data_IF_749653398774
#
_entry.id   IF_749653398774
#
_cell.length_a   1.000
_cell.length_b   1.000
_cell.length_c   1.000
_cell.angle_alpha   90.00
_cell.angle_beta   90.00
_cell.angle_gamma   90.00
#
_symmetry.space_group_name_H-M   'P 1'
#
loop_
_entity.id
_entity.type
_entity.pdbx_description
1 polymer ?
#
# COMPACT_ATOMS: atom_id res chain seq x y z
N UNK A 1 8.76 22.89 47.52
CA UNK A 1 8.29 21.38 46.57
C UNK A 1 8.16 21.96 45.28
N UNK A 2 8.37 21.52 44.37
CA UNK A 2 8.17 21.75 42.87
C UNK A 2 7.86 20.43 42.34
N UNK A 3 6.40 20.37 41.83
CA UNK A 3 5.92 19.22 41.51
C UNK A 3 6.29 19.07 40.00
N UNK A 4 6.62 17.47 39.66
CA UNK A 4 7.25 17.00 38.66
C UNK A 4 6.04 17.37 37.16
N UNK A 5 6.49 17.82 36.28
CA UNK A 5 6.40 17.73 35.06
C UNK A 5 6.91 16.81 34.40
N UNK A 6 6.91 15.00 34.17
CA UNK A 6 7.01 14.29 33.13
C UNK A 6 6.61 14.22 31.78
N UNK A 7 7.43 14.85 31.19
CA UNK A 7 7.40 15.09 29.45
C UNK A 7 7.54 13.75 28.55
N UNK A 8 6.80 13.09 28.40
CA UNK A 8 7.29 11.44 27.62
C UNK A 8 8.24 12.38 26.64
N UNK A 9 9.15 12.46 26.49
CA UNK A 9 10.55 12.20 25.45
C UNK A 9 9.77 11.46 24.59
N UNK A 10 9.75 11.86 23.12
CA UNK A 10 9.65 11.32 21.86
C UNK A 10 10.72 10.17 21.60
N UNK A 11 10.16 9.49 21.31
CA UNK A 11 11.56 8.19 20.75
C UNK A 11 12.67 8.88 20.12
N UNK A 12 13.52 8.87 19.92
CA UNK A 12 14.56 9.47 19.18
C UNK A 12 14.78 8.25 18.37
N UNK A 13 15.16 8.62 16.84
CA UNK A 13 15.51 8.39 15.55
C UNK A 13 16.34 6.79 15.94
N UNK A 14 16.14 5.63 16.27
CA UNK A 14 16.60 4.55 16.41
C UNK A 14 18.47 4.57 15.33
N UNK A 15 19.22 4.69 15.91
CA UNK A 15 20.62 4.24 15.21
C UNK A 15 20.39 3.90 14.43
N UNK A 16 21.32 4.47 13.48
CA UNK A 16 21.95 4.79 12.31
C UNK A 16 23.51 3.42 13.00
N UNK A 17 23.22 2.43 12.96
CA UNK A 17 24.22 1.76 13.11
C UNK A 17 24.85 1.11 12.12
N UNK A 18 26.02 2.07 11.34
CA UNK A 18 26.66 1.40 10.29
C UNK A 18 27.56 -0.16 10.55
N UNK A 19 27.39 -1.22 9.24
CA UNK A 19 28.09 -1.87 9.10
C UNK A 19 29.29 -1.90 9.36
N UNK A 20 30.29 -2.32 10.05
CA UNK A 20 31.61 -1.92 10.24
C UNK A 20 32.68 -2.88 9.18
N UNK A 21 32.17 -4.27 8.93
CA UNK A 21 32.69 -4.72 7.93
C UNK A 21 31.97 -5.27 7.38
N UNK A 22 31.13 -4.65 6.21
CA UNK A 22 29.96 -5.63 5.61
C UNK A 22 30.69 -6.15 4.68
N UNK A 23 30.16 -7.96 4.74
CA UNK A 23 30.77 -8.92 3.69
C UNK A 23 29.73 -9.30 3.15
N UNK A 24 29.56 -9.89 1.86
CA UNK A 24 28.91 -10.76 0.98
C UNK A 24 28.60 -12.33 1.61
N UNK A 25 27.15 -12.54 1.94
CA UNK A 25 26.91 -13.69 2.32
C UNK A 25 26.10 -14.22 1.30
N UNK A 26 25.33 -13.69 0.86
CA UNK A 26 24.63 -14.54 -0.34
C UNK A 26 24.24 -13.80 -1.36
N UNK A 27 24.21 -14.10 -3.10
CA UNK A 27 23.60 -14.10 -3.79
C UNK A 27 22.29 -14.00 -4.44
N UNK A 28 21.31 -13.26 -4.82
CA UNK A 28 19.93 -14.09 -4.72
C UNK A 28 19.41 -14.00 -6.02
N UNK A 29 18.88 -14.79 -6.45
CA UNK A 29 17.57 -14.26 -8.30
C UNK A 29 17.34 -13.71 -8.34
N UNK A 30 16.29 -12.65 -7.40
CA UNK A 30 15.77 -11.06 -7.66
C UNK A 30 15.55 -10.74 -6.20
N UNK A 31 15.44 -9.39 -6.52
CA UNK A 31 14.98 -8.34 -5.39
C UNK A 31 14.60 -9.06 -4.18
N UNK A 32 12.87 -9.78 -4.64
CA UNK A 32 12.11 -10.57 -3.62
C UNK A 32 12.99 -11.46 -3.00
N UNK A 33 13.74 -12.01 -3.43
CA UNK A 33 14.35 -13.64 -2.75
C UNK A 33 15.32 -12.91 -1.68
N UNK A 34 16.14 -11.71 -2.35
CA UNK A 34 17.12 -10.64 -1.21
C UNK A 34 16.59 -10.05 -0.21
N UNK A 35 15.74 -9.95 -0.04
CA UNK A 35 14.72 -8.93 0.74
C UNK A 35 14.18 -10.31 1.73
N UNK A 36 13.68 -11.55 1.74
CA UNK A 36 12.97 -12.67 2.51
C UNK A 36 14.60 -13.18 2.73
N UNK A 37 15.93 -13.39 2.48
CA UNK A 37 16.89 -13.81 3.30
C UNK A 37 16.98 -12.85 4.37
N UNK A 38 16.77 -11.83 3.63
CA UNK A 38 17.32 -10.45 4.96
C UNK A 38 16.34 -10.52 5.99
N UNK A 39 15.10 -10.73 5.48
CA UNK A 39 14.35 -10.78 6.53
C UNK A 39 14.38 -12.14 7.70
N UNK A 40 14.68 -12.99 7.01
CA UNK A 40 14.98 -14.32 7.61
C UNK A 40 16.28 -14.26 8.78
N UNK A 41 17.38 -13.88 8.53
CA UNK A 41 18.51 -13.34 8.95
C UNK A 41 18.67 -12.53 10.21
N UNK A 42 17.75 -11.54 10.01
CA UNK A 42 17.41 -10.27 11.15
C UNK A 42 16.29 -10.78 12.34
N UNK A 43 15.47 -11.76 11.45
CA UNK A 43 14.08 -12.58 12.83
C UNK A 43 15.00 -13.57 13.17
N UNK A 44 16.21 -14.23 12.75
CA UNK A 44 17.28 -15.23 13.43
C UNK A 44 18.30 -14.00 14.23
N UNK A 45 18.04 -13.03 14.52
CA UNK A 45 19.43 -12.42 15.36
C UNK A 45 20.33 -11.93 14.59
N UNK A 46 20.59 -12.09 13.17
CA UNK A 46 22.13 -11.55 12.53
C UNK A 46 21.30 -10.23 11.59
N UNK A 47 22.05 -9.31 11.70
CA UNK A 47 22.08 -8.20 11.01
C UNK A 47 22.59 -8.59 9.52
N UNK A 48 21.63 -7.76 8.89
CA UNK A 48 21.68 -8.06 7.27
C UNK A 48 21.14 -6.94 6.25
N UNK A 49 21.29 -6.79 5.13
CA UNK A 49 21.03 -5.58 3.88
C UNK A 49 21.15 -5.96 2.88
N UNK A 50 20.18 -5.69 1.77
CA UNK A 50 20.05 -6.47 0.47
C UNK A 50 20.88 -4.97 -0.53
N UNK A 51 21.52 -5.14 -1.15
CA UNK A 51 21.67 -4.18 -2.30
C UNK A 51 20.82 -5.28 -3.35
N UNK A 52 20.05 -3.67 -3.89
CA UNK A 52 18.77 -4.63 -5.03
C UNK A 52 19.46 -4.30 -6.25
N UNK A 53 19.54 -4.82 -7.18
CA UNK A 53 19.12 -4.87 -8.91
C UNK A 53 18.46 -3.42 -9.25
N UNK A 54 18.62 -2.29 -9.50
CA UNK A 54 17.90 -1.49 -10.23
C UNK A 54 18.43 -1.28 -11.32
N UNK A 55 18.96 -2.17 -12.47
CA UNK A 55 19.23 -1.75 -13.94
C UNK A 55 18.05 -2.50 -14.06
N UNK A 56 17.48 -1.59 -15.01
CA UNK A 56 16.21 -1.45 -15.93
C UNK A 56 16.67 -2.13 -17.24
N UNK A 57 15.44 -3.53 -17.45
CA UNK A 57 15.27 -4.54 -18.64
C UNK A 57 15.25 -3.17 -19.64
N UNK A 58 16.74 -3.20 -20.22
CA UNK A 58 16.72 -2.63 -21.40
C UNK A 58 16.82 -3.34 -22.50
N UNK A 59 15.76 -2.50 -23.52
CA UNK A 59 15.65 -3.19 -24.73
C UNK A 59 16.89 -2.99 -26.26
N UNK A 60 17.60 -4.17 -25.59
CA UNK A 60 18.50 -3.99 -26.81
C UNK A 60 18.26 -4.32 -28.22
N UNK A 61 18.66 -4.48 -29.92
CA UNK A 61 18.35 -4.53 -30.81
C UNK A 61 18.07 -6.24 -30.80
N UNK A 62 18.61 -7.08 -30.04
CA UNK A 62 18.26 -8.70 -30.04
C UNK A 62 17.56 -8.99 -29.07
N UNK A 63 16.62 -8.30 -28.10
CA UNK A 63 16.16 -8.93 -26.87
C UNK A 63 16.21 -7.97 -25.81
N UNK A 64 15.56 -8.40 -24.77
CA UNK A 64 15.68 -7.91 -23.71
C UNK A 64 17.09 -8.24 -22.93
N UNK A 65 18.01 -7.79 -22.52
CA UNK A 65 18.98 -7.91 -21.79
C UNK A 65 18.55 -7.96 -20.39
N UNK A 66 18.43 -9.19 -19.23
CA UNK A 66 18.25 -9.23 -17.73
C UNK A 66 19.44 -8.71 -16.90
N UNK A 67 19.27 -7.84 -16.17
CA UNK A 67 19.91 -7.65 -15.32
C UNK A 67 21.35 -7.85 -14.89
N UNK A 68 22.06 -6.82 -15.45
CA UNK A 68 23.65 -6.59 -15.53
C UNK A 68 24.25 -6.90 -14.06
N UNK A 69 23.23 -6.73 -12.95
CA UNK A 69 23.89 -7.19 -11.36
C UNK A 69 22.83 -8.42 -11.26
N UNK A 70 23.21 -9.01 -10.03
CA UNK A 70 22.55 -9.98 -9.15
C UNK A 70 22.36 -9.57 -7.80
N UNK A 71 21.27 -9.53 -7.18
CA UNK A 71 20.77 -8.67 -6.07
C UNK A 71 21.81 -9.60 -4.88
N UNK A 72 22.97 -8.89 -4.16
CA UNK A 72 23.57 -9.21 -3.18
C UNK A 72 22.77 -9.03 -1.94
N UNK A 73 23.08 -10.09 -0.72
CA UNK A 73 22.85 -9.80 0.87
C UNK A 73 24.14 -9.67 1.65
N UNK A 74 24.54 -8.89 2.20
CA UNK A 74 25.72 -8.38 2.89
C UNK A 74 24.84 -8.80 4.54
N UNK A 75 26.68 -9.03 5.31
CA UNK A 75 26.23 -8.80 6.58
C UNK A 75 27.10 -8.47 7.59
N UNK A 76 27.37 -8.65 8.68
CA UNK A 76 29.35 -8.28 9.27
C UNK A 76 29.53 -9.42 9.24
N UNK A 77 31.03 -9.15 9.26
CA UNK A 77 32.00 -10.36 9.29
C UNK A 77 32.10 -11.22 10.18
N UNK A 78 31.64 -10.48 11.43
CA UNK A 78 31.81 -11.77 12.42
C UNK A 78 30.42 -12.68 12.24
N UNK A 79 29.06 -11.83 11.53
CA UNK A 79 27.96 -12.96 11.63
C UNK A 79 28.05 -13.81 10.45
N UNK A 80 29.51 -13.98 9.55
CA UNK A 80 29.24 -14.76 8.49
C UNK A 80 28.95 -15.70 8.50
N UNK A 81 29.99 -16.90 9.14
CA UNK A 81 29.34 -17.88 9.91
C UNK A 81 28.15 -18.01 10.51
N UNK A 82 27.72 -17.77 11.19
CA UNK A 82 25.82 -18.07 11.78
C UNK A 82 25.09 -17.87 10.59
N UNK A 83 25.24 -16.92 9.57
CA UNK A 83 24.72 -16.37 9.02
C UNK A 83 24.31 -17.41 7.42
N UNK A 84 25.65 -17.75 7.52
CA UNK A 84 25.66 -19.37 6.71
C UNK A 84 25.16 -20.63 7.05
N UNK A 85 24.68 -20.88 8.18
CA UNK A 85 24.59 -21.73 8.73
C UNK A 85 22.79 -21.54 8.49
N UNK A 86 22.38 -20.33 8.43
CA UNK A 86 21.05 -20.09 8.58
C UNK A 86 20.18 -19.97 7.32
N UNK A 87 21.25 -19.65 6.24
CA UNK A 87 21.14 -19.95 4.68
C UNK A 87 20.67 -21.02 4.49
N UNK A 88 21.81 -21.65 4.39
CA UNK A 88 21.32 -23.30 4.35
C UNK A 88 20.06 -23.80 5.30
N UNK A 89 19.61 -23.29 6.04
CA UNK A 89 18.48 -23.90 6.55
C UNK A 89 17.22 -23.16 5.61
N UNK A 90 17.55 -21.79 5.31
CA UNK A 90 16.41 -21.02 4.74
C UNK A 90 16.38 -21.92 3.50
N UNK A 91 16.97 -22.56 2.86
CA UNK A 91 17.25 -23.24 1.43
C UNK A 91 16.62 -24.62 1.61
N UNK A 92 16.66 -25.08 2.81
CA UNK A 92 16.35 -26.66 3.25
C UNK A 92 14.91 -26.85 3.51
N UNK A 93 14.12 -25.48 4.13
CA UNK A 93 12.84 -25.28 4.42
C UNK A 93 12.10 -24.69 2.78
N UNK A 94 12.60 -24.26 1.79
CA UNK A 94 12.30 -24.16 0.79
C UNK A 94 11.80 -24.88 -0.12
N UNK A 95 12.97 -25.58 -0.67
CA UNK A 95 13.00 -26.96 -0.97
C UNK A 95 12.10 -27.78 -0.17
N UNK A 96 12.21 -28.09 1.00
CA UNK A 96 11.02 -28.76 1.57
C UNK A 96 9.54 -28.28 1.51
N UNK A 97 9.34 -27.15 1.73
CA UNK A 97 8.28 -26.36 0.88
C UNK A 97 7.77 -26.53 -0.36
N UNK A 98 8.39 -26.51 -1.23
CA UNK A 98 8.35 -26.92 -2.76
C UNK A 98 7.97 -28.25 -2.86
N UNK A 99 8.44 -29.39 -2.55
CA UNK A 99 8.50 -30.95 -2.46
C UNK A 99 7.30 -31.10 -2.01
N UNK A 100 6.78 -30.47 -0.43
CA UNK A 100 5.19 -30.86 -0.03
C UNK A 100 4.42 -29.86 -1.22
N UNK A 101 4.69 -29.20 -1.89
CA UNK A 101 3.58 -28.70 -2.54
C UNK A 101 3.83 -29.30 -4.03
N UNK A 102 4.86 -30.03 -4.55
CA UNK A 102 4.79 -30.51 -5.98
C UNK A 102 4.08 -31.89 -5.48
N UNK A 103 4.44 -32.64 -4.27
CA UNK A 103 3.73 -33.71 -4.02
C UNK A 103 2.19 -33.90 -2.99
N UNK A 104 1.90 -32.57 -3.24
CA UNK A 104 0.35 -32.58 -2.52
C UNK A 104 -0.29 -33.07 -3.55
N UNK A 105 -1.56 -34.01 -3.08
CA UNK A 105 -3.08 -34.74 -3.88
C UNK A 105 -3.60 -33.13 -4.85
N UNK A 106 -3.56 -33.53 -6.01
CA UNK A 106 -4.81 -32.62 -6.61
C UNK A 106 -5.85 -31.83 -5.84
N UNK A 107 -6.39 -30.91 -6.29
CA UNK A 107 -7.41 -30.16 -5.88
C UNK A 107 -8.94 -30.45 -6.67
N UNK A 108 -9.82 -30.90 -5.85
CA UNK A 108 -11.06 -30.88 -6.74
C UNK A 108 -12.05 -30.18 -6.63
N UNK A 109 -12.17 -29.06 -7.56
CA UNK A 109 -13.30 -27.92 -7.78
C UNK A 109 -14.46 -28.36 -8.78
N UNK A 110 -15.69 -27.69 -8.55
CA UNK A 110 -16.54 -27.80 -9.45
C UNK A 110 -16.81 -26.97 -10.50
N UNK A 111 -17.17 -26.80 -11.48
CA UNK A 111 -17.40 -25.49 -12.01
C UNK A 111 -18.88 -24.92 -12.05
N UNK A 112 -19.41 -24.11 -11.70
CA UNK A 112 -20.37 -23.88 -11.43
C UNK A 112 -21.38 -23.55 -12.51
N UNK A 113 -21.10 -23.34 -13.81
CA UNK A 113 -21.12 -22.85 -14.89
C UNK A 113 -21.85 -24.21 -15.88
N UNK A 114 -20.99 -25.45 -15.52
CA UNK A 114 -21.07 -26.60 -16.45
C UNK A 114 -21.29 -27.53 -15.61
N UNK A 115 -21.04 -27.36 -14.39
CA UNK A 115 -21.43 -29.11 -13.00
C UNK A 115 -19.84 -29.76 -13.26
N UNK A 116 -19.11 -29.63 -14.08
CA UNK A 116 -17.77 -30.41 -14.04
C UNK A 116 -16.85 -30.07 -13.33
N UNK A 117 -16.60 -31.48 -12.32
CA UNK A 117 -15.55 -31.57 -11.46
C UNK A 117 -14.09 -31.69 -11.66
N UNK A 118 -13.31 -30.27 -12.02
CA UNK A 118 -11.89 -30.16 -11.87
C UNK A 118 -11.05 -30.85 -11.20
N UNK A 119 -9.61 -30.83 -12.35
CA UNK A 119 -8.94 -31.50 -10.95
C UNK A 119 -7.58 -30.23 -11.31
N UNK A 120 -6.79 -29.86 -9.88
CA UNK A 120 -5.96 -28.38 -10.28
C UNK A 120 -5.12 -28.64 -9.40
N UNK A 121 -3.41 -28.48 -9.57
CA UNK A 121 -2.48 -28.46 -8.87
C UNK A 121 -2.44 -27.98 -7.63
N UNK A 122 -2.12 -28.20 -6.10
CA UNK A 122 -2.27 -27.75 -5.31
C UNK A 122 -1.34 -26.60 -5.01
N UNK A 123 -0.62 -26.08 -5.68
CA UNK A 123 0.31 -24.63 -6.00
C UNK A 123 -1.10 -23.62 -6.28
N UNK A 124 -2.08 -24.31 -7.13
CA UNK A 124 -3.26 -23.08 -7.03
C UNK A 124 -4.67 -23.42 -6.10
N UNK A 125 -4.61 -23.62 -4.84
CA UNK A 125 -5.28 -23.26 -4.01
C UNK A 125 -5.74 -21.94 -3.24
N UNK A 126 -6.88 -21.74 -3.24
CA UNK A 126 -7.80 -20.16 -2.92
C UNK A 126 -6.89 -18.97 -4.54
N UNK A 127 -7.06 -20.16 -5.60
CA UNK A 127 -7.25 -19.47 -6.89
C UNK A 127 -8.76 -19.08 -7.83
N UNK A 128 -8.87 -18.17 -8.68
CA UNK A 128 -9.56 -18.45 -9.99
C UNK A 128 -8.80 -18.69 -10.60
N UNK A 129 -9.54 -20.09 -11.65
CA UNK A 129 -8.70 -20.84 -12.63
C UNK A 129 -9.47 -20.80 -14.00
N UNK A 130 -9.24 -21.11 -15.00
CA UNK A 130 -10.21 -21.45 -15.80
C UNK A 130 -10.48 -22.35 -16.04
N UNK A 131 -11.82 -22.99 -15.89
CA UNK A 131 -12.63 -24.65 -16.30
C UNK A 131 -12.02 -25.19 -17.50
N UNK A 132 -11.42 -26.01 -17.43
CA UNK A 132 -10.75 -26.84 -18.92
C UNK A 132 -11.84 -27.11 -19.49
N UNK A 133 -13.18 -27.51 -19.22
CA UNK A 133 -14.59 -27.87 -20.14
C UNK A 133 -14.82 -26.66 -20.89
N UNK A 134 -15.18 -25.68 -19.89
CA UNK A 134 -16.09 -24.79 -20.82
C UNK A 134 -15.61 -23.23 -20.45
N UNK A 135 -14.22 -23.20 -20.06
CA UNK A 135 -13.73 -21.96 -20.03
C UNK A 135 -13.84 -20.32 -18.86
N UNK A 136 -14.70 -21.19 -18.62
CA UNK A 136 -15.73 -20.04 -17.12
C UNK A 136 -14.25 -20.15 -16.20
N UNK A 137 -14.68 -19.57 -15.26
CA UNK A 137 -14.01 -19.34 -14.34
C UNK A 137 -14.33 -19.95 -13.21
N UNK A 138 -13.46 -20.89 -12.25
CA UNK A 138 -13.75 -21.64 -11.19
C UNK A 138 -12.77 -21.20 -9.97
N UNK A 139 -13.51 -21.50 -9.20
CA UNK A 139 -12.41 -21.53 -7.96
C UNK A 139 -11.78 -22.40 -7.31
N UNK A 140 -10.47 -22.38 -7.13
CA UNK A 140 -9.68 -23.79 -6.97
C UNK A 140 -9.34 -24.30 -5.49
N UNK A 141 -10.10 -25.09 -4.68
CA UNK A 141 -10.17 -25.47 -3.21
C UNK A 141 -11.00 -24.62 -2.62
N UNK A 142 -11.22 -24.66 -1.42
CA UNK A 142 -11.86 -24.12 -0.64
C UNK A 142 -11.17 -22.88 0.89
N UNK A 143 -11.05 -22.17 -0.13
CA UNK A 143 -10.42 -20.77 0.81
C UNK A 143 -11.50 -20.06 1.28
N UNK A 144 -11.86 -20.84 2.41
CA UNK A 144 -13.27 -20.42 3.93
C UNK A 144 -12.39 -19.50 4.55
N UNK A 145 -12.49 -18.11 4.56
CA UNK A 145 -12.17 -16.80 5.02
C UNK A 145 -13.15 -17.25 6.80
N UNK A 146 -11.92 -16.68 7.80
CA UNK A 146 -12.52 -16.85 9.10
C UNK A 146 -13.61 -16.37 9.18
N UNK A 147 -14.81 -17.11 10.03
CA UNK A 147 -15.82 -16.09 10.08
C UNK A 147 -15.86 -14.88 10.76
N UNK A 148 -15.07 -14.86 11.50
CA UNK A 148 -14.37 -13.69 12.45
C UNK A 148 -13.51 -12.61 11.31
N UNK A 149 -13.21 -13.01 10.69
CA UNK A 149 -12.34 -11.69 9.86
C UNK A 149 -13.62 -10.51 9.52
N UNK A 150 -13.21 -9.42 10.90
CA UNK A 150 -14.09 -8.61 10.08
C UNK A 150 -12.92 -7.58 9.29
N UNK A 151 -13.58 -7.42 8.60
CA UNK A 151 -12.77 -6.05 7.87
C UNK A 151 -13.03 -4.89 8.09
N UNK A 152 -13.53 -4.50 9.29
CA UNK A 152 -14.23 -3.23 9.55
C UNK A 152 -14.82 -2.86 8.86
N UNK A 153 -16.23 -2.99 8.96
CA UNK A 153 -17.02 -1.84 7.99
C UNK A 153 -16.14 -0.71 7.93
N UNK A 154 -16.06 -0.23 6.69
CA UNK A 154 -15.57 0.91 6.37
C UNK A 154 -16.01 1.77 7.23
N UNK A 155 -15.63 2.37 8.27
CA UNK A 155 -16.08 3.59 9.05
C UNK A 155 -16.90 3.73 8.14
N UNK A 156 -18.50 4.08 8.22
CA UNK A 156 -19.20 4.85 7.42
C UNK A 156 -18.86 6.38 8.01
N UNK A 157 -18.42 7.07 6.91
CA UNK A 157 -17.52 8.48 6.87
C UNK A 157 -18.41 8.89 7.66
N UNK A 158 -18.39 9.45 8.81
CA UNK A 158 -19.40 10.32 9.62
C UNK A 158 -20.15 11.38 8.25
N UNK A 159 -21.46 11.67 8.19
CA UNK A 159 -21.60 12.56 7.00
C UNK A 159 -21.36 13.49 7.59
N UNK A 160 -20.08 14.45 6.87
CA UNK A 160 -19.37 15.46 7.88
C UNK A 160 -20.19 16.54 7.54
N UNK A 161 -20.91 16.87 9.08
CA UNK A 161 -21.64 17.92 8.66
C UNK A 161 -20.96 19.31 8.25
N UNK A 162 -21.24 19.68 7.38
CA UNK A 162 -20.62 20.50 6.76
C UNK A 162 -20.14 21.97 7.73
N UNK A 163 -19.00 22.24 7.62
CA UNK A 163 -18.18 23.21 8.57
C UNK A 163 -18.51 24.43 8.29
N UNK A 164 -18.72 25.33 8.80
CA UNK A 164 -18.61 26.57 7.97
C UNK A 164 -16.91 26.99 7.59
N UNK A 165 -15.79 26.59 7.50
CA UNK A 165 -14.89 26.75 7.19
C UNK A 165 -15.00 26.31 4.98
N UNK A 166 -15.39 24.59 5.58
CA UNK A 166 -15.72 23.76 4.21
C UNK A 166 -16.98 24.56 3.26
N UNK A 167 -18.30 25.27 3.67
CA UNK A 167 -19.08 25.72 3.21
C UNK A 167 -18.11 27.32 2.46
N UNK A 168 -17.22 28.13 3.38
CA UNK A 168 -16.84 29.26 3.07
C UNK A 168 -15.86 28.96 1.86
N UNK A 169 -14.92 27.83 1.71
CA UNK A 169 -14.29 27.06 0.82
C UNK A 169 -14.71 26.92 -0.48
N UNK A 170 -15.93 26.61 -0.22
CA UNK A 170 -17.15 25.89 -1.60
C UNK A 170 -17.15 27.28 -2.35
N UNK A 171 -17.88 28.07 -1.48
CA UNK A 171 -18.43 29.31 -2.00
C UNK A 171 -17.34 30.51 -2.28
N UNK A 172 -16.03 30.17 -2.19
CA UNK A 172 -15.09 30.81 -2.64
C UNK A 172 -14.41 30.20 -3.83
N UNK A 173 -14.71 29.01 -3.83
CA UNK A 173 -14.24 28.29 -5.37
C UNK A 173 -15.68 28.77 -6.38
N UNK A 174 -16.50 28.88 -6.28
CA UNK A 174 -17.61 29.43 -7.24
C UNK A 174 -17.29 30.80 -7.44
N UNK A 175 -17.34 31.40 -6.79
CA UNK A 175 -16.82 33.25 -6.99
C UNK A 175 -15.54 32.67 -8.12
N UNK A 176 -14.73 32.01 -7.43
CA UNK A 176 -13.16 31.65 -8.65
C UNK A 176 -13.39 31.49 -9.81
N UNK A 177 -14.17 30.38 -10.34
CA UNK A 177 -14.83 29.58 -11.55
C UNK A 177 -15.96 30.66 -12.36
N UNK A 178 -16.41 31.36 -11.57
CA UNK A 178 -17.48 32.63 -12.45
C UNK A 178 -18.55 32.63 -11.90
N UNK A 179 -19.10 31.55 -11.15
CA UNK A 179 -20.71 31.00 -10.87
C UNK A 179 -21.09 32.09 -10.00
N UNK A 180 -20.91 33.18 -10.01
CA UNK A 180 -21.23 34.37 -9.37
C UNK A 180 -22.42 34.53 -8.57
N UNK A 181 -23.71 33.81 -8.85
CA UNK A 181 -25.22 33.70 -8.95
C UNK A 181 -25.18 32.81 -7.37
N UNK A 182 -24.16 31.48 -7.73
CA UNK A 182 -24.13 30.45 -6.91
C UNK A 182 -23.67 30.67 -5.76
N UNK A 183 -22.23 31.61 -6.21
CA UNK A 183 -21.40 31.69 -5.18
C UNK A 183 -22.28 33.07 -4.03
N UNK A 184 -22.84 33.43 -4.21
CA UNK A 184 -23.78 34.87 -3.79
C UNK A 184 -25.07 34.10 -2.85
N UNK A 185 -25.64 32.65 -3.50
CA UNK A 185 -26.48 31.96 -2.78
C UNK A 185 -25.85 31.12 -1.15
N UNK A 186 -24.24 30.75 -1.75
CA UNK A 186 -23.66 30.26 -0.61
C UNK A 186 -23.88 30.77 0.33
N UNK A 187 -22.83 32.27 0.04
CA UNK A 187 -22.81 33.20 1.22
C UNK A 187 -23.59 33.68 1.70
N UNK A 188 -24.98 33.39 1.39
CA UNK A 188 -26.24 33.78 1.95
C UNK A 188 -26.37 33.03 3.45
N UNK A 189 -26.83 31.79 2.42
CA UNK A 189 -26.64 31.06 3.54
C UNK A 189 -25.38 30.38 4.25
N UNK A 190 -24.34 30.67 4.46
CA UNK A 190 -23.44 30.96 5.47
C UNK A 190 -23.63 31.82 6.59
N UNK A 191 -24.05 32.74 5.75
CA UNK A 191 -24.36 34.27 6.83
C UNK A 191 -25.84 33.80 7.57
N UNK A 192 -26.31 32.93 7.34
CA UNK A 192 -28.13 32.30 8.27
C UNK A 192 -27.78 31.37 8.89
N UNK A 193 -26.45 30.14 8.76
CA UNK A 193 -26.39 29.38 9.61
C UNK A 193 -25.40 29.74 10.40
N UNK A 194 -24.44 30.42 10.09
CA UNK A 194 -23.20 30.88 10.72
C UNK A 194 -22.82 32.46 10.75
N UNK A 195 -24.26 33.13 11.88
CA UNK A 195 -23.70 34.56 11.65
C UNK A 195 -22.91 35.10 12.39
N UNK A 196 -21.69 34.47 12.80
CA UNK A 196 -20.58 35.42 13.36
C UNK A 196 -19.84 35.29 11.62
N UNK A 197 -19.80 34.36 11.12
CA UNK A 197 -19.25 35.10 9.30
C UNK A 197 -20.18 35.98 8.77
N UNK A 198 -21.32 36.82 8.94
CA UNK A 198 -21.89 37.48 8.76
C UNK A 198 -21.84 38.64 7.81
N UNK A 199 -20.39 39.49 8.34
CA UNK A 199 -19.56 40.60 8.00
C UNK A 199 -18.71 40.12 7.05
N UNK A 200 -18.06 38.80 6.74
CA UNK A 200 -17.17 38.57 6.10
C UNK A 200 -18.06 38.03 4.39
N UNK A 201 -19.07 37.37 4.99
CA UNK A 201 -19.74 36.76 3.49
C UNK A 201 -20.35 37.95 3.23
N UNK A 202 -20.88 39.35 4.03
CA UNK A 202 -21.58 40.27 3.17
C UNK A 202 -20.25 40.79 2.21
N UNK A 203 -19.37 41.04 2.81
CA UNK A 203 -18.25 41.87 1.97
C UNK A 203 -17.92 41.11 0.42
N UNK A 204 -18.01 39.70 0.79
CA UNK A 204 -17.67 38.85 -0.38
C UNK A 204 -18.68 39.08 -1.65
N UNK A 205 -19.98 39.44 -1.04
CA UNK A 205 -21.29 39.17 -2.00
C UNK A 205 -20.73 40.43 -2.33
N UNK A 206 -20.58 41.32 -1.79
CA UNK A 206 -20.90 42.87 -2.39
C UNK A 206 -19.52 43.42 -3.70
N UNK A 207 -18.36 42.12 -3.29
CA UNK A 207 -17.62 42.29 -4.25
C UNK A 207 -18.07 41.55 -5.59
N UNK A 208 -18.55 40.35 -5.54
CA UNK A 208 -19.04 39.38 -6.67
C UNK A 208 -20.21 40.61 -7.29
N UNK A 209 -20.88 41.28 -6.72
CA UNK A 209 -21.87 42.67 -7.55
C UNK A 209 -21.44 43.59 -7.95
N UNK A 210 -20.10 43.81 -7.38
CA UNK A 210 -19.35 44.91 -7.91
C UNK A 210 -18.73 44.12 -9.87
N UNK A 211 -18.30 43.20 -9.66
CA UNK A 211 -18.00 41.76 -10.84
C UNK A 211 -18.94 41.80 -11.53
N UNK A 212 -20.40 41.77 -11.31
CA UNK A 212 -21.42 41.68 -11.88
C UNK A 212 -21.71 43.04 -12.78
N UNK A 213 -21.78 43.94 -11.98
CA UNK A 213 -22.54 45.39 -12.82
C UNK A 213 -21.17 45.72 -13.72
N UNK A 214 -19.83 45.44 -13.51
CA UNK A 214 -19.07 45.52 -14.15
C UNK A 214 -18.72 45.30 -15.57
N UNK A 215 -19.43 43.22 -15.41
CA UNK A 215 -19.45 43.18 -16.77
C UNK A 215 -20.49 43.27 -17.67
N UNK A 216 -21.47 43.80 -16.83
CA UNK A 216 -22.69 43.95 -17.62
C UNK A 216 -22.66 45.38 -18.19
N UNK A 217 -22.19 46.45 -17.74
CA UNK A 217 -22.17 47.63 -17.81
C UNK A 217 -20.84 48.04 -18.99
N UNK A 218 -20.42 46.76 -19.72
CA UNK A 218 -19.43 46.76 -20.90
C UNK A 218 -19.97 46.57 -21.48
#
# INVERSE_FOLDING_TARGET
MKDGSETPSSPEPHDAETFATPTLAYTASGNLEAHAIVTWLQSNGVRAYAVEDNSGVSLFAFGTISQFHKPQVFVEKSDLQRAGDLLRQFESQRDRRRADLENAPAIKSECEECGVTSEFPASQDGTTQNCPKCNAFVDVGTFDWPDDFDFGDADEEPEQELSADDALDAASRLHQLGDWNEAIQAYQQIKARWPEHATYTANCIAQIQQKIDAAAGG
#
